data_IF_973590951439
#
_entry.id   IF_973590951439
#
_cell.length_a   1.000
_cell.length_b   1.000
_cell.length_c   1.000
_cell.angle_alpha   90.00
_cell.angle_beta   90.00
_cell.angle_gamma   90.00
#
_symmetry.space_group_name_H-M   'P 1'
#
loop_
_entity.id
_entity.type
_entity.pdbx_description
1 polymer ?
#
# COMPACT_ATOMS: atom_id res chain seq x y z
N UNK A 1 -6.16 -52.50 9.83
CA UNK A 1 -7.59 -51.61 10.58
C UNK A 1 -7.16 -50.96 11.53
N UNK A 2 -7.08 -51.21 12.75
CA UNK A 2 -6.93 -50.65 13.87
C UNK A 2 -5.81 -49.95 14.19
N UNK A 3 -4.16 -49.77 13.42
CA UNK A 3 -3.23 -48.67 12.94
C UNK A 3 -4.15 -47.80 12.82
N UNK A 4 -4.54 -47.69 11.42
CA UNK A 4 -5.23 -46.81 10.58
C UNK A 4 -6.31 -45.72 11.65
N UNK A 5 -7.49 -47.02 12.13
CA UNK A 5 -8.32 -45.68 13.16
C UNK A 5 -7.23 -45.19 14.17
N UNK A 6 -6.49 -45.73 15.16
CA UNK A 6 -5.93 -45.44 16.34
C UNK A 6 -4.73 -44.04 15.32
N UNK A 7 -4.43 -43.90 14.15
CA UNK A 7 -3.32 -42.36 14.03
C UNK A 7 -4.62 -41.59 13.47
N UNK A 8 -5.94 -41.79 12.73
CA UNK A 8 -7.40 -41.05 12.52
C UNK A 8 -7.59 -40.71 14.22
N UNK A 9 -7.35 -41.06 15.22
CA UNK A 9 -7.96 -40.46 16.63
C UNK A 9 -7.29 -39.37 16.85
N UNK A 10 -5.41 -40.79 17.12
CA UNK A 10 -4.79 -39.07 16.67
C UNK A 10 -4.36 -37.77 15.90
N UNK A 11 -4.60 -38.25 15.27
CA UNK A 11 -4.70 -36.92 14.23
C UNK A 11 -5.43 -35.64 13.92
N UNK A 12 -7.07 -36.38 14.47
CA UNK A 12 -8.15 -35.37 14.58
C UNK A 12 -8.11 -34.86 16.35
N UNK A 13 -7.21 -35.71 17.20
CA UNK A 13 -7.30 -35.50 18.84
C UNK A 13 -6.20 -34.28 18.51
N UNK A 14 -4.92 -34.00 17.41
CA UNK A 14 -4.11 -32.67 17.36
C UNK A 14 -4.61 -31.59 16.78
N UNK A 15 -5.35 -31.99 15.77
CA UNK A 15 -6.49 -30.75 15.04
C UNK A 15 -7.03 -30.35 15.84
N UNK A 16 -8.27 -31.22 17.22
CA UNK A 16 -8.69 -30.47 18.05
C UNK A 16 -8.01 -29.59 18.55
N UNK A 17 -6.98 -29.74 19.43
CA UNK A 17 -6.25 -29.32 20.17
C UNK A 17 -5.02 -28.22 19.96
N UNK A 18 -4.91 -28.16 18.39
CA UNK A 18 -4.32 -26.97 17.76
C UNK A 18 -5.54 -25.73 17.62
N UNK A 19 -6.81 -26.17 17.20
CA UNK A 19 -8.03 -25.28 17.05
C UNK A 19 -8.21 -24.82 18.29
N UNK A 20 -8.60 -25.76 19.40
CA UNK A 20 -8.48 -25.18 20.68
C UNK A 20 -7.78 -23.67 21.41
N UNK A 21 -6.36 -24.50 21.10
CA UNK A 21 -5.32 -23.59 21.57
C UNK A 21 -5.19 -21.83 20.67
N UNK A 22 -5.42 -22.54 19.81
CA UNK A 22 -5.96 -21.43 18.60
C UNK A 22 -6.82 -19.94 18.98
N UNK A 23 -7.74 -21.16 19.10
CA UNK A 23 -9.45 -20.22 19.58
C UNK A 23 -8.77 -19.56 21.04
N UNK A 24 -7.99 -19.95 21.90
CA UNK A 24 -7.22 -19.40 23.25
C UNK A 24 -6.62 -18.16 23.14
N UNK A 25 -5.88 -17.48 21.75
CA UNK A 25 -5.11 -16.83 21.25
C UNK A 25 -5.83 -15.32 20.77
N UNK A 26 -6.80 -15.99 20.25
CA UNK A 26 -7.87 -15.15 19.36
C UNK A 26 -8.43 -14.16 20.46
N UNK A 27 -9.55 -15.32 21.26
CA UNK A 27 -9.72 -14.94 22.43
C UNK A 27 -9.15 -13.91 23.34
N UNK A 28 -8.06 -14.11 23.50
CA UNK A 28 -6.95 -13.22 24.57
C UNK A 28 -6.88 -11.82 23.96
N UNK A 29 -7.37 -11.85 22.74
CA UNK A 29 -6.77 -10.08 21.92
C UNK A 29 -8.16 -9.18 21.44
N UNK A 30 -8.62 -8.36 22.51
CA UNK A 30 -9.72 -7.90 22.64
C UNK A 30 -9.82 -7.20 21.48
N UNK A 31 -8.56 -6.44 20.71
CA UNK A 31 -8.82 -5.86 19.57
C UNK A 31 -8.39 -6.74 18.05
N UNK A 32 -9.23 -6.74 17.56
CA UNK A 32 -8.79 -7.49 16.04
C UNK A 32 -9.01 -6.48 14.92
N UNK A 33 -8.16 -5.83 13.92
CA UNK A 33 -8.67 -5.49 13.36
C UNK A 33 -7.47 -5.84 12.09
N UNK A 34 -8.97 -6.05 10.94
CA UNK A 34 -8.35 -7.00 9.87
C UNK A 34 -8.63 -5.75 8.41
N UNK A 35 -7.30 -5.64 7.94
CA UNK A 35 -7.29 -4.32 6.26
C UNK A 35 -7.05 -5.45 5.08
N UNK A 36 -8.44 -5.30 4.38
CA UNK A 36 -8.51 -5.68 3.21
C UNK A 36 -8.49 -4.64 2.17
N UNK A 37 -8.49 -5.04 0.47
CA UNK A 37 -8.45 -3.93 -0.36
C UNK A 37 -7.38 -4.51 -1.29
N UNK A 38 -7.49 -3.94 -2.10
CA UNK A 38 -6.26 -4.22 -3.39
C UNK A 38 -5.00 -3.36 -2.99
N UNK A 39 -4.99 -1.58 -2.99
CA UNK A 39 -3.94 -1.32 -2.60
C UNK A 39 -3.89 -0.74 -1.36
N UNK A 40 -2.74 0.26 -0.90
CA UNK A 40 -2.61 0.96 0.21
C UNK A 40 -2.86 0.21 1.85
N UNK A 41 -2.92 -1.35 1.67
CA UNK A 41 -3.54 -2.15 3.23
C UNK A 41 -1.78 -1.86 4.02
N UNK A 42 -0.92 -1.95 3.37
CA UNK A 42 0.68 -1.90 4.55
C UNK A 42 0.63 -0.69 5.26
N UNK A 43 0.29 0.69 4.05
CA UNK A 43 -0.22 1.69 4.91
C UNK A 43 -0.84 2.18 5.78
N UNK A 44 -2.36 1.42 5.83
CA UNK A 44 -3.27 1.88 6.76
C UNK A 44 -3.09 0.81 7.89
N UNK A 45 -2.22 -0.06 7.86
CA UNK A 45 -2.26 -1.40 9.10
C UNK A 45 -0.81 -0.57 9.76
N UNK A 46 -0.08 0.09 9.13
CA UNK A 46 1.09 0.31 9.85
C UNK A 46 0.64 2.09 10.87
N UNK A 47 -0.29 2.68 10.10
CA UNK A 47 -1.23 3.82 10.62
C UNK A 47 -2.01 3.52 11.41
N UNK A 48 -2.77 2.64 11.52
CA UNK A 48 -3.38 1.89 12.33
C UNK A 48 -2.70 1.40 13.95
N UNK A 49 -1.77 0.80 13.44
CA UNK A 49 -0.62 0.27 13.98
C UNK A 49 -0.18 1.16 15.41
N UNK A 50 0.12 1.99 14.85
CA UNK A 50 0.78 3.93 15.29
C UNK A 50 -0.11 4.11 16.01
N UNK A 51 -1.44 4.78 15.49
CA UNK A 51 -2.82 5.17 16.24
C UNK A 51 -2.86 4.34 17.81
N UNK A 52 -3.09 2.78 17.40
CA UNK A 52 -3.31 2.16 18.68
C UNK A 52 -2.26 2.15 19.57
N UNK A 53 -1.07 1.98 19.28
CA UNK A 53 0.32 2.05 20.26
C UNK A 53 0.35 3.80 20.64
N UNK A 54 -0.14 4.50 20.10
CA UNK A 54 -0.42 6.45 20.84
C UNK A 54 -1.57 6.13 21.60
N UNK A 55 -2.33 5.48 21.84
CA UNK A 55 -3.56 5.26 22.62
C UNK A 55 -3.67 4.42 23.59
N UNK A 56 -2.25 3.92 24.09
CA UNK A 56 -1.89 2.69 24.97
C UNK A 56 -1.90 1.46 24.65
N UNK A 57 -2.48 0.87 23.54
CA UNK A 57 -2.77 -0.65 23.39
C UNK A 57 -1.22 -1.50 23.03
N UNK A 58 -1.37 -2.29 23.69
CA UNK A 58 -0.34 -3.34 23.25
C UNK A 58 -0.29 -4.23 22.13
N UNK A 59 -0.17 -3.34 21.22
CA UNK A 59 -0.51 -3.47 18.96
C UNK A 59 0.58 -4.52 18.89
N UNK A 60 0.19 -4.96 17.54
CA UNK A 60 0.88 -6.25 16.83
C UNK A 60 0.46 -5.41 15.53
N UNK A 61 1.15 -5.14 14.63
CA UNK A 61 1.08 -4.79 13.25
C UNK A 61 1.72 -5.82 12.53
N UNK A 62 0.99 -6.36 11.96
CA UNK A 62 1.61 -7.45 10.63
C UNK A 62 1.02 -6.72 8.69
N UNK A 63 2.16 -6.35 8.30
CA UNK A 63 2.05 -6.05 6.89
C UNK A 63 2.03 -6.99 6.37
N UNK A 64 2.02 -7.61 4.96
CA UNK A 64 2.23 -8.21 4.08
C UNK A 64 2.74 -7.68 2.96
N UNK A 65 2.71 -8.33 1.45
CA UNK A 65 3.64 -7.74 0.41
C UNK A 65 4.83 -8.84 0.59
N UNK A 66 6.17 -8.17 -0.40
CA UNK A 66 7.34 -7.96 -0.77
C UNK A 66 8.42 -8.56 0.53
N UNK A 67 8.16 -7.39 1.28
CA UNK A 67 8.97 -7.35 3.03
C UNK A 67 7.58 -7.26 3.76
N UNK A 68 6.91 -8.33 3.69
CA UNK A 68 6.50 -8.46 5.11
C UNK A 68 7.02 -8.28 6.33
N UNK A 69 6.21 -7.71 7.76
CA UNK A 69 6.77 -7.21 8.79
C UNK A 69 6.06 -7.71 9.78
N UNK A 70 6.72 -7.53 10.73
CA UNK A 70 5.64 -7.91 12.03
C UNK A 70 6.10 -6.33 13.11
N UNK A 71 5.35 -5.74 13.47
CA UNK A 71 5.74 -4.49 14.20
C UNK A 71 4.97 -4.76 15.64
N UNK A 72 5.76 -3.98 16.20
CA UNK A 72 5.67 -4.23 18.01
C UNK A 72 5.68 -2.84 18.45
N UNK A 73 5.06 -2.75 19.67
CA UNK A 73 4.90 -1.71 20.37
C UNK A 73 5.55 -1.40 21.76
N UNK A 74 6.65 -2.36 21.93
CA UNK A 74 7.72 -2.60 23.02
C UNK A 74 9.22 -2.57 22.14
N UNK A 75 8.92 -2.21 20.42
CA UNK A 75 10.77 -2.24 20.33
C UNK A 75 10.47 -0.95 18.95
N UNK A 76 11.56 -0.49 18.87
CA UNK A 76 10.93 0.35 17.58
C UNK A 76 11.58 -0.85 16.13
N UNK A 77 12.34 -1.95 16.59
CA UNK A 77 13.01 -3.06 15.96
C UNK A 77 11.77 -4.14 15.03
N UNK A 78 11.73 -4.02 13.75
CA UNK A 78 10.68 -4.87 13.05
C UNK A 78 11.24 -5.92 12.66
N UNK A 79 10.67 -6.73 12.48
CA UNK A 79 10.97 -8.18 12.68
C UNK A 79 10.26 -9.17 11.05
N UNK A 80 11.49 -8.94 10.02
CA UNK A 80 10.75 -10.11 9.53
C UNK A 80 10.36 -11.16 8.80
N UNK A 81 9.11 -11.51 8.47
CA UNK A 81 8.24 -12.79 8.25
C UNK A 81 8.87 -13.32 7.57
N UNK A 82 9.48 -14.45 7.68
CA UNK A 82 10.10 -15.41 7.25
C UNK A 82 9.17 -16.15 6.41
N UNK A 83 8.90 -15.98 5.12
CA UNK A 83 8.13 -17.18 4.30
C UNK A 83 8.70 -18.73 4.81
N UNK A 84 7.57 -19.93 4.66
CA UNK A 84 8.06 -21.01 4.30
C UNK A 84 8.15 -21.40 3.26
N UNK A 85 8.62 -22.03 2.20
CA UNK A 85 9.28 -22.45 1.55
C UNK A 85 8.07 -23.05 0.22
N UNK A 86 7.07 -22.99 1.00
CA UNK A 86 5.72 -23.37 -0.02
C UNK A 86 5.59 -21.77 -0.05
N UNK A 87 5.79 -20.64 0.01
CA UNK A 87 5.65 -19.48 -0.33
C UNK A 87 4.30 -18.85 0.80
N UNK A 88 3.51 -17.42 0.55
CA UNK A 88 3.33 -17.24 1.30
C UNK A 88 1.51 -17.70 1.35
N UNK A 89 1.42 -17.92 2.98
CA UNK A 89 0.21 -18.85 3.51
C UNK A 89 -0.40 -18.44 4.49
N UNK A 90 -1.65 -17.89 4.54
CA UNK A 90 -2.91 -17.99 5.01
C UNK A 90 -2.30 -18.74 6.67
N UNK A 91 -1.82 -19.64 6.82
CA UNK A 91 -1.69 -20.50 7.76
C UNK A 91 -0.54 -19.64 8.96
N UNK A 92 0.11 -19.02 8.06
CA UNK A 92 1.48 -18.12 8.87
C UNK A 92 0.55 -17.41 9.84
N UNK A 93 -0.49 -16.76 9.65
CA UNK A 93 -1.46 -15.97 10.63
C UNK A 93 -1.60 -16.87 12.15
N UNK A 94 -1.76 -17.96 12.23
CA UNK A 94 -2.03 -19.05 13.66
C UNK A 94 -0.63 -18.36 14.16
N UNK A 95 0.69 -18.52 13.68
CA UNK A 95 1.84 -18.44 14.27
C UNK A 95 2.36 -16.53 15.13
N UNK A 96 1.36 -15.77 14.07
CA UNK A 96 1.10 -14.60 14.32
C UNK A 96 0.73 -14.07 15.46
N UNK A 97 -0.42 -15.06 15.50
CA UNK A 97 -1.64 -14.65 16.30
C UNK A 97 -0.74 -15.38 18.00
N UNK A 98 -0.43 -16.42 17.71
CA UNK A 98 0.83 -16.86 18.98
C UNK A 98 1.32 -16.35 19.43
N UNK A 99 2.38 -15.92 18.67
CA UNK A 99 3.61 -14.64 18.98
C UNK A 99 3.17 -13.38 19.64
N UNK A 100 2.08 -13.08 19.06
CA UNK A 100 1.62 -11.65 19.74
C UNK A 100 1.48 -11.81 20.86
N UNK A 101 0.30 -12.74 21.70
CA UNK A 101 -0.01 -12.61 22.37
C UNK A 101 1.09 -13.72 23.69
N UNK A 102 1.88 -14.23 23.27
CA UNK A 102 2.83 -14.24 24.12
C UNK A 102 3.83 -13.28 24.17
N UNK A 103 3.91 -12.42 23.86
CA UNK A 103 4.80 -11.10 24.10
C UNK A 103 3.77 -10.19 24.76
N UNK A 104 2.30 -10.66 25.10
CA UNK A 104 1.53 -9.75 26.21
C UNK A 104 0.41 -8.61 25.13
N UNK A 105 0.21 -9.13 24.26
CA UNK A 105 0.39 -8.04 23.14
C UNK A 105 -1.42 -7.79 23.97
N UNK A 106 -2.72 -7.31 23.19
CA UNK A 106 -3.81 -7.12 23.51
C UNK A 106 -4.42 -6.59 22.27
N UNK A 107 -3.56 -6.14 21.47
CA UNK A 107 -4.64 -5.96 20.14
C UNK A 107 -3.30 -6.40 18.71
N UNK A 108 -4.19 -6.59 17.75
CA UNK A 108 -3.77 -7.11 16.29
C UNK A 108 -4.02 -5.90 15.44
N UNK A 109 -3.51 -5.59 14.12
CA UNK A 109 -3.73 -5.08 13.16
C UNK A 109 -3.53 -5.97 12.20
N UNK A 110 -3.37 -6.96 11.28
CA UNK A 110 -3.57 -7.39 10.62
C UNK A 110 -3.62 -7.48 8.74
N UNK A 111 -2.68 -6.89 7.92
CA UNK A 111 -3.43 -7.12 6.55
C UNK A 111 -3.49 -8.58 6.06
N UNK A 112 -4.61 -8.55 5.40
CA UNK A 112 -5.53 -9.68 4.73
C UNK A 112 -4.50 -10.07 3.69
N UNK A 113 -3.78 -10.94 3.53
CA UNK A 113 -3.25 -11.68 2.15
C UNK A 113 -3.66 -12.28 1.42
N UNK A 114 -4.65 -12.68 1.70
CA UNK A 114 -6.14 -13.66 1.03
C UNK A 114 -6.97 -13.42 -0.41
N UNK A 115 -5.60 -13.31 -1.66
CA UNK A 115 -6.49 -12.96 -2.81
C UNK A 115 -7.51 -13.99 -3.15
N UNK A 116 -7.68 -15.30 -2.93
CA UNK A 116 -8.45 -16.33 -3.19
C UNK A 116 -9.92 -15.89 -2.43
N UNK A 117 -10.78 -16.13 -2.83
CA UNK A 117 -12.50 -15.57 -2.04
C UNK A 117 -12.51 -16.85 -0.69
N UNK A 118 -12.50 -17.80 -0.89
CA UNK A 118 -12.37 -19.06 0.08
C UNK A 118 -11.47 -18.56 1.17
N UNK A 119 -10.55 -17.71 0.66
CA UNK A 119 -9.33 -17.51 1.85
C UNK A 119 -9.41 -17.35 2.78
N UNK A 120 -10.47 -15.64 2.41
CA UNK A 120 -10.54 -14.55 2.87
C UNK A 120 -11.81 -14.82 4.02
N UNK A 121 -12.46 -16.09 3.74
CA UNK A 121 -13.25 -16.32 4.92
C UNK A 121 -12.72 -17.11 5.90
N UNK A 122 -11.70 -18.52 5.61
CA UNK A 122 -10.80 -18.65 6.62
C UNK A 122 -10.40 -17.52 7.29
N UNK A 123 -9.66 -16.59 6.50
CA UNK A 123 -8.65 -15.38 7.34
C UNK A 123 -9.53 -15.06 8.48
N UNK A 124 -11.12 -14.56 7.89
CA UNK A 124 -12.16 -13.84 8.73
C UNK A 124 -12.52 -14.76 9.79
N UNK A 125 -12.94 -16.21 9.65
CA UNK A 125 -13.70 -16.79 10.27
C UNK A 125 -13.28 -17.50 11.47
N UNK A 126 -11.89 -18.26 11.32
CA UNK A 126 -10.89 -19.42 11.99
C UNK A 126 -9.68 -18.74 12.17
N UNK A 127 -8.67 -17.87 11.58
CA UNK A 127 -7.96 -17.53 11.97
C UNK A 127 -7.75 -15.95 12.40
N UNK A 128 -8.15 -14.81 12.19
CA UNK A 128 -8.27 -13.91 12.76
C UNK A 128 -9.24 -13.24 13.84
N UNK A 129 -10.40 -13.73 13.40
CA UNK A 129 -11.83 -13.69 13.76
C UNK A 129 -12.09 -11.98 14.19
N UNK A 130 -11.26 -10.92 13.33
CA UNK A 130 -11.30 -9.54 13.45
C UNK A 130 -12.76 -8.92 14.00
N UNK A 131 -13.11 -7.62 15.28
CA UNK A 131 -14.00 -7.50 15.01
C UNK A 131 -14.09 -6.19 14.96
N UNK A 132 -13.21 -5.13 13.72
CA UNK A 132 -12.94 -3.92 12.90
C UNK A 132 -12.47 -4.82 11.65
N UNK A 133 -13.40 -4.73 10.64
CA UNK A 133 -12.79 -4.64 9.10
C UNK A 133 -12.47 -3.25 9.06
N UNK A 134 -11.76 -3.36 7.55
CA UNK A 134 -11.61 -2.06 7.09
C UNK A 134 -11.10 -2.30 5.51
N UNK A 135 -12.00 -2.11 4.82
CA UNK A 135 -12.13 -2.59 3.12
C UNK A 135 -11.34 -0.91 2.44
N UNK A 136 -9.91 -1.14 1.97
CA UNK A 136 -9.43 0.18 1.50
C UNK A 136 -9.81 0.50 0.23
N UNK A 137 -9.49 -0.24 -0.49
CA UNK A 137 -10.56 -0.41 -2.37
C UNK A 137 -11.07 -1.25 -2.52
N UNK A 138 -11.91 -0.85 -3.58
CA UNK A 138 -12.07 -1.96 -4.80
C UNK A 138 -11.44 -1.30 -5.89
N UNK A 139 -10.26 -2.51 -6.57
CA UNK A 139 -9.58 -1.94 -7.58
C UNK A 139 -9.55 -2.99 -8.74
N UNK A 140 -9.20 -2.94 -9.72
CA UNK A 140 -9.07 -3.67 -10.92
C UNK A 140 -7.32 -4.38 -10.49
N UNK A 141 -7.69 -5.87 -9.90
CA UNK A 141 -6.27 -6.67 -9.88
C UNK A 141 -6.45 -7.75 -9.47
N UNK A 142 -5.93 -8.31 -10.25
CA UNK A 142 -5.67 -10.28 -9.25
C UNK A 142 -7.14 -11.14 -10.14
N UNK A 143 -7.94 -10.31 -11.10
CA UNK A 143 -9.34 -10.72 -11.75
C UNK A 143 -9.13 -12.61 -12.16
N UNK A 144 -7.69 -12.73 -12.69
CA UNK A 144 -7.88 -14.15 -12.92
C UNK A 144 -8.36 -15.28 -11.22
N UNK A 145 -7.98 -14.65 -10.45
CA UNK A 145 -8.72 -15.05 -8.73
C UNK A 145 -9.79 -14.62 -8.24
N UNK A 146 -9.94 -13.20 -8.09
CA UNK A 146 -11.06 -12.78 -7.23
C UNK A 146 -12.11 -12.69 -8.13
N UNK A 147 -11.93 -12.76 -9.88
CA UNK A 147 -13.68 -12.67 -10.60
C UNK A 147 -13.19 -11.61 -11.30
N UNK A 148 -13.61 -11.65 -13.34
CA UNK A 148 -13.84 -10.71 -13.94
C UNK A 148 -14.24 -9.39 -13.91
N UNK A 149 -14.64 -8.86 -12.40
CA UNK A 149 -15.48 -7.79 -12.15
C UNK A 149 -15.15 -7.12 -11.41
N UNK A 150 -15.32 -5.80 -10.76
CA UNK A 150 -14.74 -5.36 -9.67
C UNK A 150 -16.00 -5.66 -8.73
N UNK A 151 -17.73 -5.73 -9.11
CA UNK A 151 -18.65 -6.58 -8.24
C UNK A 151 -17.76 -7.68 -7.78
N UNK A 152 -17.41 -8.30 -8.32
CA UNK A 152 -16.87 -9.88 -7.58
C UNK A 152 -15.97 -9.72 -6.68
N UNK A 153 -14.82 -8.67 -6.84
CA UNK A 153 -14.12 -8.35 -5.86
C UNK A 153 -15.00 -7.57 -4.88
N UNK A 154 -15.58 -6.73 -4.74
CA UNK A 154 -16.71 -6.28 -3.83
C UNK A 154 -17.40 -7.31 -3.24
N UNK A 155 -17.50 -8.09 -3.78
CA UNK A 155 -18.20 -9.58 -3.28
C UNK A 155 -17.37 -10.47 -2.40
N UNK A 156 -16.20 -10.79 -2.51
CA UNK A 156 -15.54 -11.44 -1.97
C UNK A 156 -14.46 -10.31 -0.75
N UNK A 157 -14.51 -9.80 -1.03
CA UNK A 157 -14.24 -8.45 0.27
C UNK A 157 -15.36 -8.55 1.38
N UNK A 158 -16.36 -8.84 1.36
CA UNK A 158 -17.42 -8.96 1.92
C UNK A 158 -17.76 -10.10 3.40
N UNK A 159 -16.87 -11.15 2.71
CA UNK A 159 -16.28 -12.21 3.31
C UNK A 159 -15.42 -11.59 4.50
N UNK A 160 -14.84 -10.70 4.57
CA UNK A 160 -14.24 -10.09 5.82
C UNK A 160 -14.79 -8.82 7.03
N UNK A 161 -16.28 -8.69 6.79
CA UNK A 161 -17.20 -7.80 6.96
C UNK A 161 -17.37 -8.68 8.49
N UNK A 162 -16.70 -8.56 9.46
CA UNK A 162 -16.77 -9.12 11.11
C UNK A 162 -18.43 -8.45 11.25
N UNK A 163 -19.09 -9.99 12.31
CA UNK A 163 -20.45 -10.21 12.97
C UNK A 163 -19.98 -9.26 14.23
N UNK A 164 -21.29 -8.24 14.58
CA UNK A 164 -21.69 -7.22 15.84
C UNK A 164 -20.69 -6.75 16.15
N UNK A 165 -19.61 -5.99 14.76
CA UNK A 165 -18.09 -5.07 14.38
C UNK A 165 -18.33 -4.12 14.32
N UNK A 166 -17.13 -3.54 13.56
CA UNK A 166 -17.27 -1.99 12.92
C UNK A 166 -17.02 -2.57 11.84
N UNK A 167 -17.12 -1.80 10.15
CA UNK A 167 -16.65 -1.76 8.96
C UNK A 167 -16.11 -0.68 9.14
N UNK A 168 -15.25 -0.05 8.56
CA UNK A 168 -14.58 1.12 8.60
C UNK A 168 -14.31 0.61 6.65
N UNK A 169 -15.06 2.11 5.84
CA UNK A 169 -14.77 1.98 4.72
C UNK A 169 -14.75 3.62 3.72
N UNK A 170 -14.52 3.57 2.68
CA UNK A 170 -14.43 5.05 2.00
C UNK A 170 -15.53 5.25 1.39
N UNK A 171 -16.10 6.43 0.97
CA UNK A 171 -16.91 6.69 0.30
C UNK A 171 -16.63 6.23 -1.34
N UNK A 172 -18.00 5.33 -1.69
CA UNK A 172 -17.66 4.57 -3.62
C UNK A 172 -19.01 4.32 -3.62
N UNK A 173 -18.16 3.59 -5.05
CA UNK A 173 -19.77 3.14 -5.42
C UNK A 173 -20.77 1.85 -5.17
N UNK A 174 -19.24 1.19 -4.13
CA UNK A 174 -20.30 0.22 -3.50
C UNK A 174 -20.26 0.11 -1.85
N UNK A 175 -20.69 1.49 -1.20
CA UNK A 175 -21.01 1.82 -0.35
C UNK A 175 -22.39 1.18 0.25
N UNK A 176 -23.25 1.24 -0.87
CA UNK A 176 -24.16 0.84 -0.37
C UNK A 176 -24.83 -0.30 -0.41
N UNK A 177 -23.88 -1.38 -1.23
CA UNK A 177 -23.48 -2.50 -0.95
C UNK A 177 -22.73 -3.29 0.13
N UNK A 178 -21.92 -2.33 0.87
CA UNK A 178 -21.29 -2.87 1.79
C UNK A 178 -22.15 -2.92 2.95
N UNK A 179 -22.51 -1.63 3.32
CA UNK A 179 -23.43 -0.78 4.43
C UNK A 179 -25.01 -2.15 4.84
N UNK A 180 -25.18 -2.55 3.29
CA UNK A 180 -26.17 -3.51 3.78
C UNK A 180 -26.02 -5.20 3.96
N UNK A 181 -24.30 -5.42 3.73
CA UNK A 181 -24.19 -6.49 4.18
C UNK A 181 -23.74 -6.90 5.60
N UNK A 182 -22.98 -5.36 6.24
CA UNK A 182 -22.78 -4.91 7.31
C UNK A 182 -23.91 -5.18 7.89
N UNK A 183 -25.47 -4.59 7.93
CA UNK A 183 -26.73 -4.62 8.43
C UNK A 183 -27.45 -6.01 8.77
N UNK A 184 -27.18 -6.64 7.77
CA UNK A 184 -27.40 -8.50 7.99
C UNK A 184 -26.17 -9.27 8.96
N UNK A 185 -24.96 -8.51 9.38
CA UNK A 185 -24.41 -9.15 10.25
C UNK A 185 -24.22 -8.50 11.71
N UNK A 186 -24.79 -7.43 11.83
CA UNK A 186 -25.26 -6.64 12.79
C UNK A 186 -23.59 -5.78 13.15
N UNK A 187 -23.31 -4.94 12.20
CA UNK A 187 -22.24 -4.20 12.12
C UNK A 187 -22.42 -3.10 11.79
N UNK A 188 -21.24 -2.50 12.54
CA UNK A 188 -21.56 -0.83 12.09
C UNK A 188 -20.65 -0.25 11.21
N UNK A 189 -21.59 0.54 10.46
CA UNK A 189 -20.95 1.04 9.33
C UNK A 189 -19.98 2.50 9.77
N UNK A 190 -18.59 2.80 9.37
CA UNK A 190 -17.82 4.31 9.68
C UNK A 190 -17.58 4.64 8.28
N UNK A 191 -18.05 5.64 7.77
CA UNK A 191 -17.55 6.09 6.11
C UNK A 191 -16.46 6.90 6.68
N UNK A 192 -15.02 6.95 6.42
CA UNK A 192 -13.79 7.31 6.36
C UNK A 192 -14.09 8.64 5.68
N UNK A 193 -13.85 10.01 6.57
CA UNK A 193 -14.01 11.40 6.17
C UNK A 193 -12.65 12.17 6.10
N UNK A 194 -12.16 12.37 4.59
CA UNK A 194 -11.22 12.51 4.07
C UNK A 194 -10.65 14.10 4.26
N UNK A 195 -11.78 14.97 4.47
CA UNK A 195 -11.96 16.25 4.58
C UNK A 195 -11.35 16.81 5.77
N UNK A 196 -11.05 15.29 7.18
CA UNK A 196 -10.37 15.69 8.19
C UNK A 196 -9.02 15.82 8.25
N UNK A 197 -8.66 15.56 6.84
CA UNK A 197 -7.25 15.30 6.70
C UNK A 197 -6.40 16.13 5.55
N UNK A 198 -6.15 17.19 6.56
CA UNK A 198 -5.66 18.07 5.93
C UNK A 198 -4.12 18.46 5.05
N UNK A 199 -3.98 18.76 3.94
CA UNK A 199 -2.58 18.16 3.39
C UNK A 199 -1.24 18.96 3.35
N UNK A 200 -1.57 19.87 4.79
CA UNK A 200 -1.35 20.84 5.96
C UNK A 200 -0.37 19.17 6.54
N UNK A 201 -1.30 18.61 7.66
CA UNK A 201 -0.84 17.37 8.41
C UNK A 201 -0.24 16.11 7.46
N UNK A 202 -0.97 16.12 6.18
CA UNK A 202 -0.03 14.97 5.14
C UNK A 202 1.59 15.54 4.85
N UNK A 203 1.64 16.25 4.83
CA UNK A 203 3.17 16.94 4.56
C UNK A 203 4.15 16.63 5.67
N UNK A 204 3.70 16.33 6.81
CA UNK A 204 4.49 16.39 7.98
C UNK A 204 5.01 14.92 7.71
N UNK A 205 4.30 13.69 7.22
CA UNK A 205 5.10 12.09 6.85
C UNK A 205 6.23 12.51 5.85
N UNK A 206 7.46 12.05 5.99
CA UNK A 206 9.02 11.32 5.05
C UNK A 206 8.51 11.01 4.00
N UNK A 207 7.44 10.00 4.06
CA UNK A 207 6.41 9.52 2.70
C UNK A 207 4.96 9.75 2.37
N UNK A 208 4.80 9.79 0.95
CA UNK A 208 3.65 9.91 0.69
C UNK A 208 2.49 9.28 0.88
N UNK A 209 1.68 9.66 2.11
CA UNK A 209 -0.04 8.92 2.33
C UNK A 209 -0.88 9.98 1.59
N UNK A 210 -1.85 9.16 1.23
CA UNK A 210 -2.79 9.53 0.34
C UNK A 210 -4.07 9.87 1.48
N UNK A 211 -5.37 10.40 1.65
CA UNK A 211 -6.07 11.01 2.16
C UNK A 211 -7.08 9.84 3.13
N UNK A 212 -7.16 8.82 2.18
CA UNK A 212 -7.81 7.55 2.11
C UNK A 212 -7.26 7.08 2.80
N UNK A 213 -6.04 6.37 2.74
CA UNK A 213 -5.42 5.84 3.75
C UNK A 213 -5.56 6.37 5.20
N UNK A 214 -5.07 7.79 5.16
CA UNK A 214 -5.15 8.22 7.00
C UNK A 214 -6.61 8.45 7.07
N UNK A 215 -7.70 8.33 6.86
CA UNK A 215 -9.27 8.78 7.26
C UNK A 215 -9.78 7.03 7.32
N UNK A 216 -8.99 6.23 7.09
CA UNK A 216 -9.70 5.06 7.34
C UNK A 216 -8.84 4.38 8.33
N UNK A 217 -7.54 5.33 9.24
CA UNK A 217 -7.12 4.81 9.86
C UNK A 217 -7.85 5.29 10.67
N UNK A 218 -8.07 6.50 10.89
CA UNK A 218 -8.86 7.64 11.59
C UNK A 218 -10.16 6.83 11.72
N UNK A 219 -10.73 6.03 10.68
CA UNK A 219 -12.32 5.57 10.89
C UNK A 219 -11.89 4.51 12.30
N UNK A 220 -10.98 3.29 12.15
CA UNK A 220 -10.79 2.25 12.87
C UNK A 220 -10.19 3.45 14.83
N UNK A 221 -10.21 4.69 14.43
CA UNK A 221 -9.82 5.06 15.80
C UNK A 221 -11.38 5.52 16.39
N UNK A 222 -12.23 5.75 15.54
CA UNK A 222 -13.17 6.08 16.06
C UNK A 222 -13.63 4.86 16.35
N UNK A 223 -13.78 3.74 15.50
CA UNK A 223 -15.03 2.46 16.00
C UNK A 223 -14.31 2.24 17.54
N UNK A 224 -12.76 2.67 18.13
CA UNK A 224 -12.24 2.24 19.30
C UNK A 224 -12.71 3.01 20.34
N UNK A 225 -13.21 4.66 19.89
CA UNK A 225 -13.50 5.29 20.90
C UNK A 225 -12.02 6.35 20.92
N UNK A 226 -11.25 6.48 20.49
CA UNK A 226 -9.49 7.38 20.58
C UNK A 226 -10.03 8.56 20.15
N UNK A 227 -9.48 9.53 20.52
CA UNK A 227 -9.31 10.84 20.42
C UNK A 227 -8.50 11.53 19.03
N UNK A 228 -9.03 12.44 18.42
CA UNK A 228 -8.89 12.26 16.98
C UNK A 228 -7.30 13.03 17.00
N UNK A 229 -6.94 13.69 18.45
CA UNK A 229 -5.29 13.77 18.64
C UNK A 229 -4.84 12.58 18.67
N UNK A 230 -5.01 12.40 19.75
CA UNK A 230 -4.28 10.97 19.81
C UNK A 230 -3.81 10.19 18.29
N UNK A 231 -4.83 10.40 17.44
CA UNK A 231 -5.13 9.48 16.63
C UNK A 231 -3.98 9.99 15.91
N UNK A 232 -4.07 11.26 15.42
CA UNK A 232 -3.41 11.97 14.61
C UNK A 232 -1.13 11.81 14.62
N UNK A 233 -1.27 11.99 16.09
CA UNK A 233 -0.34 11.76 16.61
C UNK A 233 0.54 10.40 16.54
N UNK A 234 -0.43 9.36 17.08
CA UNK A 234 -0.02 7.86 16.79
C UNK A 234 0.38 7.76 14.83
N UNK A 235 -0.17 8.08 14.24
CA UNK A 235 0.04 8.16 12.76
C UNK A 235 1.34 8.61 12.12
N UNK A 236 1.63 10.12 12.76
CA UNK A 236 2.76 10.36 12.53
C UNK A 236 3.59 9.55 12.85
N UNK A 237 4.06 9.03 14.51
CA UNK A 237 4.80 8.27 14.90
C UNK A 237 4.66 6.89 14.41
N UNK A 238 4.12 6.47 13.53
CA UNK A 238 4.07 5.33 12.45
C UNK A 238 4.76 4.69 12.01
N UNK A 239 5.49 3.32 12.31
CA UNK A 239 7.03 3.00 11.57
C UNK A 239 6.13 3.15 9.54
N UNK A 240 7.17 3.71 8.85
CA UNK A 240 6.94 4.14 7.21
C UNK A 240 7.21 2.62 6.95
N UNK A 241 6.00 2.40 5.66
CA UNK A 241 6.66 1.09 4.74
C UNK A 241 7.56 1.10 4.27
N UNK A 242 9.21 0.07 4.26
CA UNK A 242 10.40 -0.05 3.69
C UNK A 242 10.16 0.07 2.20
N UNK A 243 8.40 0.21 1.63
CA UNK A 243 8.33 0.17 0.24
C UNK A 243 7.63 1.62 -0.41
N UNK A 244 7.41 2.22 0.89
CA UNK A 244 6.32 3.45 1.09
C UNK A 244 7.09 4.71 -0.34
N UNK A 245 6.23 5.21 -1.01
CA UNK A 245 6.78 6.11 -2.08
C UNK A 245 7.09 7.37 -1.39
N UNK A 246 8.69 7.67 -1.40
CA UNK A 246 9.10 9.06 -0.73
C UNK A 246 9.19 10.03 -2.09
N UNK A 247 8.90 11.46 -1.52
CA UNK A 247 9.50 12.55 -2.01
C UNK A 247 11.04 12.98 -2.14
N UNK A 248 12.17 12.60 -2.83
CA UNK A 248 13.30 12.97 -2.24
C UNK A 248 14.19 14.41 -2.90
N UNK A 249 13.89 15.14 -1.53
CA UNK A 249 14.52 16.73 -2.25
C UNK A 249 15.94 16.40 -3.14
N UNK A 250 15.99 17.13 -3.88
CA UNK A 250 17.43 17.09 -4.38
C UNK A 250 17.57 18.59 -4.30
N UNK A 251 19.25 18.45 -4.67
CA UNK A 251 20.50 19.27 -5.03
C UNK A 251 20.67 20.53 -4.14
N UNK A 252 19.67 21.81 -3.96
CA UNK A 252 19.63 22.52 -3.17
C UNK A 252 18.95 23.00 -2.27
N UNK A 253 19.10 23.36 -0.34
CA UNK A 253 17.86 23.50 0.54
C UNK A 253 17.20 24.48 0.13
N UNK A 254 17.75 25.72 -0.61
CA UNK A 254 16.60 26.89 -0.81
C UNK A 254 15.63 26.64 -1.52
N UNK A 255 15.94 25.76 -2.66
CA UNK A 255 14.73 25.56 -3.53
C UNK A 255 15.49 24.20 -4.45
N UNK A 256 14.94 23.29 -3.67
CA UNK A 256 14.87 21.83 -3.92
C UNK A 256 14.30 21.34 -5.06
N UNK A 257 15.17 20.65 -5.89
CA UNK A 257 13.86 19.81 -6.26
C UNK A 257 13.18 18.51 -6.33
N UNK A 258 12.56 18.04 -6.56
CA UNK A 258 11.79 17.07 -6.05
C UNK A 258 11.51 15.86 -6.80
N UNK A 259 12.09 14.84 -6.62
CA UNK A 259 11.98 13.34 -7.58
C UNK A 259 10.86 12.99 -6.73
N UNK A 260 10.28 12.31 -7.73
CA UNK A 260 8.72 11.36 -7.28
C UNK A 260 9.63 9.72 -7.65
N UNK A 261 9.32 8.96 -7.11
CA UNK A 261 9.91 7.52 -7.41
C UNK A 261 8.90 6.52 -8.02
N UNK A 262 8.11 7.25 -8.92
CA UNK A 262 6.32 6.51 -9.54
C UNK A 262 7.25 4.77 -10.20
N UNK A 263 8.50 4.95 -10.96
CA UNK A 263 8.85 3.17 -11.29
C UNK A 263 8.51 2.20 -10.87
N UNK A 264 7.82 2.61 -9.13
CA UNK A 264 7.00 1.20 -8.57
C UNK A 264 5.73 1.47 -8.33
N UNK A 265 4.93 2.05 -9.40
CA UNK A 265 3.44 2.00 -9.71
C UNK A 265 3.38 0.97 -10.69
N UNK A 266 3.21 -0.13 -10.70
CA UNK A 266 2.67 -1.42 -11.44
C UNK A 266 1.69 -1.38 -12.60
N UNK A 267 0.60 -0.02 -12.34
CA UNK A 267 -0.31 0.19 -13.24
C UNK A 267 -0.79 1.67 -13.80
N UNK A 268 -1.33 1.98 -14.93
CA UNK A 268 -1.84 3.91 -15.15
C UNK A 268 -2.54 4.16 -13.78
N UNK A 269 -3.69 3.30 -13.21
CA UNK A 269 -4.54 4.03 -12.29
C UNK A 269 -3.35 4.86 -11.01
N UNK A 270 -2.82 4.13 -10.74
CA UNK A 270 -1.61 3.73 -9.71
C UNK A 270 -0.74 5.34 -10.06
N UNK A 271 0.13 5.49 -11.40
CA UNK A 271 0.61 6.29 -11.66
C UNK A 271 0.33 7.69 -12.09
N UNK A 272 -0.90 7.75 -11.99
CA UNK A 272 -2.08 8.77 -12.63
C UNK A 272 -2.70 9.29 -11.07
N UNK A 273 -2.90 8.36 -10.24
CA UNK A 273 -3.24 8.79 -8.84
C UNK A 273 -1.73 9.87 -7.97
N UNK A 274 -0.69 8.98 -8.09
CA UNK A 274 0.38 9.58 -7.33
C UNK A 274 1.01 10.85 -8.10
N UNK A 275 0.48 11.09 -9.70
CA UNK A 275 0.78 12.45 -10.09
C UNK A 275 -0.25 13.15 -9.71
N UNK A 276 -1.30 13.40 -9.33
CA UNK A 276 -2.02 14.03 -8.72
C UNK A 276 -1.87 14.42 -7.35
N UNK A 277 -1.79 13.50 -6.58
CA UNK A 277 -1.33 13.56 -4.63
C UNK A 277 -0.16 14.20 -5.06
N UNK A 278 0.80 14.39 -6.11
CA UNK A 278 2.03 15.52 -6.28
C UNK A 278 1.87 17.13 -5.95
N UNK A 279 0.69 17.01 -7.09
CA UNK A 279 -0.08 18.33 -7.73
C UNK A 279 -0.88 18.89 -6.64
N UNK A 280 -1.81 18.27 -5.80
CA UNK A 280 -2.40 18.34 -4.50
C UNK A 280 -1.13 18.79 -3.34
N UNK A 281 -0.75 17.88 -3.15
CA UNK A 281 0.30 18.86 -1.91
C UNK A 281 1.11 19.91 -2.76
N UNK A 282 0.91 20.22 -3.50
CA UNK A 282 1.21 21.50 -3.96
C UNK A 282 2.75 21.61 -4.67
N UNK A 283 3.51 20.86 -4.69
CA UNK A 283 5.01 20.65 -5.73
C UNK A 283 4.90 21.51 -6.49
N UNK A 284 6.14 21.53 -6.95
CA UNK A 284 6.11 22.32 -8.00
C UNK A 284 5.72 21.99 -9.75
N UNK A 285 4.81 21.58 -9.82
CA UNK A 285 4.19 21.01 -10.93
C UNK A 285 4.14 21.65 -12.68
N UNK A 286 4.20 23.12 -12.58
CA UNK A 286 4.42 23.96 -13.71
C UNK A 286 5.32 23.61 -15.09
N UNK A 287 6.36 23.22 -14.35
CA UNK A 287 6.90 22.60 -15.46
C UNK A 287 7.94 21.11 -14.73
N UNK A 288 7.16 20.06 -15.08
CA UNK A 288 7.71 18.69 -14.29
C UNK A 288 8.61 18.18 -15.39
N UNK A 289 9.66 17.06 -15.00
CA UNK A 289 10.18 16.00 -15.65
C UNK A 289 9.76 15.35 -15.69
N UNK A 290 9.51 14.44 -16.50
CA UNK A 290 8.84 13.16 -16.72
C UNK A 290 9.67 12.32 -17.29
N UNK A 291 9.88 11.22 -17.02
CA UNK A 291 11.01 10.02 -16.76
C UNK A 291 10.36 8.95 -17.21
N UNK A 292 10.36 8.53 -18.89
CA UNK A 292 9.23 7.18 -18.92
C UNK A 292 10.17 6.11 -19.03
N UNK A 293 10.80 4.77 -18.41
CA UNK A 293 11.86 4.23 -18.88
C UNK A 293 10.95 2.79 -19.45
N UNK A 294 11.39 2.54 -20.51
CA UNK A 294 10.79 1.50 -21.79
C UNK A 294 11.35 0.23 -21.30
N UNK A 295 10.79 -1.10 -21.95
CA UNK A 295 11.47 -2.03 -21.83
C UNK A 295 11.22 -2.79 -22.98
N UNK A 296 12.19 -3.58 -23.78
CA UNK A 296 11.85 -4.26 -24.98
C UNK A 296 10.98 -5.62 -24.72
N UNK A 297 10.94 -6.60 -23.42
CA UNK A 297 9.79 -7.79 -23.14
C UNK A 297 9.01 -7.30 -22.64
N UNK A 298 8.58 -6.13 -22.95
CA UNK A 298 7.63 -5.60 -22.70
C UNK A 298 6.70 -3.98 -23.19
N UNK A 299 6.44 -4.71 -24.69
CA UNK A 299 6.52 -3.24 -25.45
C UNK A 299 4.62 -2.51 -25.27
N UNK A 300 3.82 -3.88 -24.77
CA UNK A 300 2.44 -3.81 -24.79
C UNK A 300 2.47 -3.25 -23.36
N UNK A 301 3.01 -3.13 -22.20
CA UNK A 301 2.79 -2.13 -21.21
C UNK A 301 3.65 -0.37 -22.02
N UNK A 302 4.62 -0.05 -22.29
CA UNK A 302 5.08 0.72 -23.15
C UNK A 302 4.20 1.76 -24.10
N UNK A 303 3.03 0.91 -24.21
CA UNK A 303 1.59 1.14 -25.34
C UNK A 303 0.77 1.85 -24.52
N UNK A 304 0.31 0.90 -23.26
CA UNK A 304 -0.44 1.10 -22.22
C UNK A 304 -0.11 2.65 -21.69
N UNK A 305 1.17 2.96 -21.34
CA UNK A 305 1.71 4.35 -20.87
C UNK A 305 1.33 5.46 -21.78
N UNK A 306 1.56 4.84 -23.12
CA UNK A 306 1.40 5.89 -24.28
C UNK A 306 -0.27 7.04 -24.36
N UNK A 307 -1.05 5.70 -24.25
CA UNK A 307 -2.44 5.93 -24.09
C UNK A 307 -2.84 6.36 -22.94
N UNK A 308 -3.00 5.50 -21.96
CA UNK A 308 -3.65 5.85 -20.85
C UNK A 308 -2.78 6.66 -19.63
N UNK A 309 -1.84 7.24 -19.69
CA UNK A 309 -0.98 7.74 -19.18
C UNK A 309 -0.60 9.15 -19.34
N UNK A 310 1.06 9.30 -20.05
CA UNK A 310 1.22 10.19 -20.48
C UNK A 310 -0.03 11.34 -21.26
N UNK A 311 -0.71 10.76 -21.66
CA UNK A 311 -1.91 12.06 -22.41
C UNK A 311 -2.07 12.78 -21.05
N UNK A 312 -2.51 12.29 -19.84
CA UNK A 312 -3.04 12.97 -18.50
C UNK A 312 -2.02 13.97 -18.11
N UNK A 313 -0.36 14.20 -18.17
CA UNK A 313 0.51 14.74 -18.02
C UNK A 313 1.07 15.77 -18.69
N UNK A 314 0.69 16.92 -18.10
CA UNK A 314 1.56 17.82 -19.03
C UNK A 314 2.84 17.79 -18.12
N UNK A 315 3.94 18.34 -19.34
CA UNK A 315 5.41 17.76 -18.85
C UNK A 315 5.98 19.16 -19.82
N UNK A 316 6.91 19.65 -18.99
CA UNK A 316 7.41 20.63 -19.66
C UNK A 316 8.95 19.83 -20.44
N UNK A 317 9.50 18.77 -20.15
CA UNK A 317 9.97 17.86 -20.53
C UNK A 317 9.66 16.37 -20.34
N UNK A 318 9.61 15.52 -21.42
CA UNK A 318 9.74 14.19 -21.62
C UNK A 318 10.55 12.98 -21.90
N UNK A 319 11.45 12.35 -20.97
CA UNK A 319 12.91 12.14 -21.10
C UNK A 319 12.23 10.73 -21.13
N UNK A 320 12.49 9.97 -22.39
CA UNK A 320 12.64 8.84 -22.52
C UNK A 320 14.11 7.36 -22.20
N UNK A 321 13.78 6.62 -21.59
CA UNK A 321 15.06 5.65 -20.99
C UNK A 321 14.79 4.68 -21.16
N UNK A 322 16.06 3.78 -21.17
CA UNK A 322 15.72 1.77 -21.47
C UNK A 322 15.89 1.48 -23.11
N UNK A 323 14.87 0.73 -23.75
CA UNK A 323 15.22 0.41 -24.91
C UNK A 323 13.11 0.10 -25.61
N UNK A 324 13.31 0.34 -26.37
CA UNK A 324 11.87 -0.01 -27.19
C UNK A 324 10.99 1.37 -26.82
N UNK A 325 11.66 2.46 -26.71
CA UNK A 325 10.97 4.05 -27.26
C UNK A 325 9.81 4.27 -28.18
N UNK A 326 9.68 3.69 -29.31
CA UNK A 326 9.25 3.99 -30.18
C UNK A 326 7.53 4.42 -30.04
N UNK A 327 6.93 3.48 -29.56
CA UNK A 327 5.53 3.86 -29.07
C UNK A 327 5.54 5.13 -28.99
N UNK A 328 6.19 5.56 -27.93
CA UNK A 328 6.40 6.69 -26.69
C UNK A 328 6.49 7.47 -28.02
N UNK A 329 7.50 7.72 -28.77
CA UNK A 329 7.77 8.64 -29.93
C UNK A 329 6.88 9.06 -30.96
N UNK A 330 6.25 7.73 -31.24
CA UNK A 330 4.72 8.27 -32.33
C UNK A 330 3.92 8.63 -32.06
N UNK A 331 3.77 8.23 -30.17
CA UNK A 331 2.18 9.09 -29.83
C UNK A 331 2.45 10.28 -29.09
N UNK A 332 4.06 10.32 -29.10
CA UNK A 332 4.10 12.41 -28.89
C UNK A 332 4.14 13.12 -30.36
N UNK A 333 4.84 12.57 -31.60
CA UNK A 333 4.53 12.70 -32.61
C UNK A 333 3.56 13.08 -33.70
N UNK A 334 2.10 12.22 -33.43
CA UNK A 334 0.96 12.13 -33.53
C UNK A 334 0.21 13.34 -32.60
N UNK A 335 0.79 13.95 -31.46
CA UNK A 335 0.38 14.91 -30.59
C UNK A 335 -0.61 14.59 -29.18
N UNK A 336 -0.62 12.84 -29.40
CA UNK A 336 -1.32 12.92 -28.29
C UNK A 336 -0.81 12.92 -26.88
N UNK A 337 0.51 13.09 -26.61
CA UNK A 337 1.32 13.41 -25.53
C UNK A 337 1.39 15.17 -25.29
N UNK A 338 1.34 15.90 -24.30
CA UNK A 338 0.98 17.13 -24.12
C UNK A 338 2.60 17.18 -23.21
N UNK A 339 3.50 17.50 -24.18
CA UNK A 339 5.07 17.73 -23.88
C UNK A 339 5.80 18.70 -24.45
N UNK A 340 6.47 19.64 -24.48
CA UNK A 340 7.14 20.66 -24.40
C UNK A 340 8.63 20.21 -25.18
N UNK A 341 9.10 19.26 -24.78
CA UNK A 341 10.19 18.38 -25.60
C UNK A 341 9.98 17.55 -24.98
N UNK A 342 10.49 16.36 -25.92
CA UNK A 342 10.90 15.15 -26.07
C UNK A 342 12.67 14.69 -25.97
N UNK A 343 13.37 14.20 -25.24
CA UNK A 343 14.14 13.64 -25.42
C UNK A 343 14.71 12.17 -24.94
N UNK A 344 14.80 11.64 -26.31
CA UNK A 344 15.07 9.94 -26.69
C UNK A 344 16.31 9.43 -25.96
N UNK A 345 16.49 9.03 -24.65
CA UNK A 345 17.58 8.67 -24.72
C UNK A 345 17.79 6.73 -24.07
N UNK A 346 17.18 6.45 -25.25
CA UNK A 346 17.27 4.97 -25.31
C UNK A 346 18.75 4.53 -25.71
N UNK A 347 18.81 3.18 -25.05
CA UNK A 347 20.16 2.65 -24.90
C UNK A 347 21.23 3.46 -24.07
N UNK A 348 20.77 4.66 -23.38
CA UNK A 348 22.29 6.03 -23.04
C UNK A 348 22.19 5.21 -21.45
N UNK A 349 23.51 5.61 -21.31
CA UNK A 349 23.94 5.04 -20.07
C UNK A 349 23.37 6.67 -19.06
N UNK A 350 23.68 5.96 -17.68
CA UNK A 350 22.65 6.76 -16.08
C UNK A 350 23.55 8.15 -16.68
N UNK A 351 25.26 8.27 -17.07
CA UNK A 351 25.82 9.06 -16.62
C UNK A 351 25.40 9.81 -18.14
N UNK A 352 24.74 9.67 -18.92
CA UNK A 352 24.25 10.58 -20.18
C UNK A 352 23.07 11.34 -19.70
N UNK A 353 22.30 10.28 -19.42
CA UNK A 353 20.99 10.89 -18.34
C UNK A 353 21.26 11.55 -17.41
N UNK A 354 21.88 11.57 -16.59
CA UNK A 354 21.89 12.21 -15.51
C UNK A 354 23.01 13.72 -15.49
N UNK A 355 23.66 13.73 -16.54
CA UNK A 355 24.25 14.72 -17.73
C UNK A 355 23.46 16.21 -17.66
N UNK A 356 22.24 15.15 -18.60
CA UNK A 356 20.87 16.58 -19.22
C UNK A 356 20.35 16.98 -17.82
N UNK A 357 20.04 16.06 -17.08
CA UNK A 357 19.01 16.48 -15.88
C UNK A 357 19.43 17.47 -14.60
N UNK A 358 21.05 16.93 -14.36
CA UNK A 358 21.53 17.69 -13.53
C UNK A 358 21.55 19.22 -13.22
N UNK A 359 21.45 20.29 -14.45
CA UNK A 359 20.88 21.33 -14.51
C UNK A 359 19.76 21.59 -14.80
N UNK A 360 18.46 20.67 -14.54
CA UNK A 360 17.48 21.01 -14.35
C UNK A 360 16.64 20.71 -13.17
N UNK A 361 17.17 19.93 -12.33
CA UNK A 361 16.19 19.04 -11.56
C UNK A 361 16.29 20.41 -10.40
N UNK A 362 16.65 22.03 -10.67
CA UNK A 362 15.97 22.72 -8.87
C UNK A 362 15.37 23.15 -9.48
N UNK A 363 14.51 23.68 -8.55
CA UNK A 363 12.85 23.89 -8.10
C UNK A 363 11.77 22.82 -9.00
N UNK A 364 12.27 22.04 -9.88
CA UNK A 364 11.32 21.35 -10.19
C UNK A 364 11.03 20.32 -9.70
N UNK A 365 9.25 19.34 -10.07
CA UNK A 365 9.31 18.47 -9.89
C UNK A 365 9.58 16.83 -10.72
N UNK A 366 10.49 16.31 -10.56
CA UNK A 366 10.87 14.75 -11.67
C UNK A 366 10.15 13.88 -10.95
N UNK A 367 9.25 13.41 -12.22
CA UNK A 367 8.46 12.26 -12.21
C UNK A 367 8.89 11.01 -12.89
N UNK A 368 9.31 9.76 -11.96
CA UNK A 368 9.75 8.82 -13.18
C UNK A 368 8.67 7.48 -13.19
N UNK A 369 8.24 7.60 -14.16
CA UNK A 369 7.48 6.24 -14.44
C UNK A 369 8.00 5.27 -15.29
N UNK A 370 6.47 4.25 -15.68
CA UNK A 370 7.46 2.73 -16.29
C UNK A 370 7.60 1.93 -15.93
N UNK A 371 8.72 0.66 -16.41
CA UNK A 371 8.95 -0.09 -15.43
C UNK A 371 10.37 -0.25 -14.40
N UNK A 372 10.35 -0.54 -13.68
CA UNK A 372 11.61 -0.36 -12.07
C UNK A 372 12.78 -0.41 -12.56
N UNK A 373 12.72 -1.89 -13.24
CA UNK A 373 14.37 -2.74 -14.12
C UNK A 373 14.95 -2.30 -14.85
N UNK A 374 15.85 -2.23 -15.28
CA UNK A 374 16.97 -1.65 -16.63
C UNK A 374 17.59 -0.61 -16.28
N UNK A 375 17.51 0.20 -17.13
CA UNK A 375 17.78 1.85 -17.03
C UNK A 375 17.42 2.90 -15.73
N UNK A 376 16.12 2.34 -15.16
CA UNK A 376 15.52 2.97 -13.82
C UNK A 376 16.20 2.96 -12.37
N UNK A 377 16.99 1.30 -12.26
CA UNK A 377 17.46 1.16 -11.29
C UNK A 377 18.34 1.96 -11.06
N UNK A 378 19.44 1.58 -11.70
CA UNK A 378 20.89 2.65 -11.69
C UNK A 378 20.38 3.99 -11.87
N UNK A 379 19.87 4.64 -12.54
CA UNK A 379 19.27 5.91 -12.33
C UNK A 379 18.69 6.54 -11.38
N UNK A 380 17.87 5.65 -10.28
CA UNK A 380 17.16 6.17 -8.84
C UNK A 380 18.54 6.37 -8.01
N UNK A 381 19.03 4.73 -8.01
CA UNK A 381 20.97 5.10 -7.45
C UNK A 381 21.29 6.40 -7.36
N UNK A 382 21.71 6.62 -8.65
CA UNK A 382 22.57 8.04 -9.32
C UNK A 382 21.72 8.75 -8.51
N UNK A 383 19.96 9.23 -8.74
CA UNK A 383 19.87 10.20 -8.19
C UNK A 383 19.66 10.25 -6.70
N UNK A 384 19.64 9.76 -5.89
CA UNK A 384 19.95 9.44 -4.24
C UNK A 384 21.18 10.37 -4.00
N UNK A 385 22.30 10.11 -4.80
CA UNK A 385 23.56 10.93 -4.69
C UNK A 385 23.46 12.53 -4.69
N UNK A 386 22.12 12.88 -4.73
CA UNK A 386 21.75 14.23 -5.39
C UNK A 386 20.80 14.85 -4.06
N UNK A 387 20.70 14.02 -2.81
CA UNK A 387 19.02 14.22 -1.65
C UNK A 387 20.27 15.00 -1.00
N UNK A 388 19.34 15.82 -0.58
CA UNK A 388 19.52 16.94 0.16
C UNK A 388 19.76 16.02 1.55
N UNK A 389 20.60 16.50 2.51
CA UNK A 389 20.00 15.29 4.53
C UNK A 389 19.04 16.80 4.64
N UNK A 390 18.11 15.95 4.26
CA UNK A 390 17.09 16.56 5.59
C UNK A 390 17.78 16.73 7.03
N UNK A 391 18.02 18.03 7.25
CA UNK A 391 18.26 18.52 8.46
C UNK A 391 16.49 17.93 9.66
N UNK A 392 16.09 16.86 10.49
CA UNK A 392 15.24 16.52 10.91
C UNK A 392 15.27 17.62 12.17
N UNK A 393 13.96 18.26 12.48
CA UNK A 393 14.14 19.31 13.72
C UNK A 393 13.77 18.67 14.41
#
# INVERSE_FOLDING_TARGET
MWVMLLACVVVVGIGIYEKRRHQQNIDALPVRVNINGIRGKSTVTRLTTGILIEAGYKTVGKTTGTDARMIYWDTPEEKPIKRKPQGPNIGEQKEVMKETVERGANAIVSECMAVNPDYQIIFQEELLQANIGVIVNVLEDHMDVMGPTLDEIAEAFTATIPYNGHLVITDSEYTDFFKQVAKERNTKVIIADNSKISDEYLRQFEYMVFPDNASLALGVAQALGIDEETAFKGMLNAPPDPGAMRVLPLMNAKNPGHFVNGFAANDAASTLNIWKRVKEMGYPTDQPIIIMNCRADRVDRTQQFANDVLPYIEASELVLIGETTEPIVKAYEAGKIPADKLFDFEHKTTEEIMFMLKNKLEGRVVYGIGNIHGAAEPLIEKIQDYKIKQLVS
#
